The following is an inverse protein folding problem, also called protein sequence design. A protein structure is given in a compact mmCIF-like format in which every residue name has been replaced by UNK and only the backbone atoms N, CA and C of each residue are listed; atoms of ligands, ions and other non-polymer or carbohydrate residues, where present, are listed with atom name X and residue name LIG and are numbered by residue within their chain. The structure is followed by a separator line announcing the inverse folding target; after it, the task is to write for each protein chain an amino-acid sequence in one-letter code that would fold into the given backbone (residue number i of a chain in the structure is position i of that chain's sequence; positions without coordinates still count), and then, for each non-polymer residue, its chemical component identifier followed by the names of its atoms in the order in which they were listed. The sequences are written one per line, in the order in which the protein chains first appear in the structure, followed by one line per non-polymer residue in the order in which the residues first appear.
data_IF_649080360323
#
_entry.id   IF_649080360323
#
_cell.length_a   1.000
_cell.length_b   1.000
_cell.length_c   1.000
_cell.angle_alpha   90.00
_cell.angle_beta   90.00
_cell.angle_gamma   90.00
#
_symmetry.space_group_name_H-M   'P 1'
#
loop_
_entity.id
_entity.type
_entity.pdbx_description
1 polymer ?
#
# COMPACT_ATOMS: atom_id res chain seq x y z
N UNK A 1 3.67 17.60 0.62
CA UNK A 1 2.41 16.41 0.75
C UNK A 1 3.30 15.15 0.46
N UNK A 2 2.67 14.50 1.55
CA UNK A 2 3.27 13.16 2.03
C UNK A 2 2.44 11.60 1.25
N UNK A 3 3.31 10.88 1.49
CA UNK A 3 3.12 9.48 0.93
C UNK A 3 3.78 8.63 1.81
N UNK A 4 3.59 7.60 1.10
CA UNK A 4 4.00 6.19 1.33
C UNK A 4 5.42 5.60 0.65
N UNK A 5 6.12 5.23 1.14
CA UNK A 5 7.41 4.60 0.44
C UNK A 5 7.50 2.96 1.06
N UNK A 6 7.87 1.95 0.19
CA UNK A 6 8.64 0.63 0.89
C UNK A 6 9.45 0.62 2.10
N UNK A 7 9.53 -0.08 3.25
CA UNK A 7 10.39 -0.75 3.98
C UNK A 7 10.32 -1.63 4.29
N UNK A 8 11.73 -2.05 3.64
CA UNK A 8 12.37 -3.31 4.10
C UNK A 8 13.23 -3.75 4.84
N UNK A 9 13.22 -4.62 5.61
CA UNK A 9 13.95 -4.80 6.68
C UNK A 9 15.20 -5.56 6.67
N UNK A 10 14.60 -6.94 6.10
CA UNK A 10 15.33 -8.10 5.33
C UNK A 10 14.86 -8.61 4.28
N UNK A 11 15.21 -9.93 4.01
CA UNK A 11 14.36 -10.71 2.99
C UNK A 11 13.31 -10.80 3.41
N UNK A 12 12.33 -10.91 4.57
CA UNK A 12 11.34 -11.38 4.99
C UNK A 12 10.10 -11.04 4.29
N UNK A 13 9.63 -10.20 3.86
CA UNK A 13 8.75 -9.46 2.85
C UNK A 13 8.37 -10.55 1.40
N UNK A 14 9.68 -11.02 1.18
CA UNK A 14 9.99 -11.53 0.16
C UNK A 14 9.73 -12.96 0.10
N UNK A 15 9.82 -13.89 1.32
CA UNK A 15 8.99 -15.01 2.00
C UNK A 15 7.60 -15.03 2.12
N UNK A 16 6.99 -14.05 2.57
CA UNK A 16 5.92 -13.78 3.20
C UNK A 16 4.97 -13.74 1.87
N UNK A 17 5.30 -12.89 1.02
CA UNK A 17 4.63 -12.56 0.00
C UNK A 17 5.42 -12.96 -1.02
N UNK A 18 5.45 -14.38 -0.83
CA UNK A 18 6.15 -15.56 -2.32
C UNK A 18 5.20 -15.54 -3.64
N UNK A 19 4.09 -15.65 -3.23
CA UNK A 19 3.06 -15.70 -4.24
C UNK A 19 2.12 -14.35 -4.70
N UNK A 20 2.33 -13.76 -4.00
CA UNK A 20 1.93 -12.27 -4.41
C UNK A 20 3.43 -11.28 -5.20
N UNK A 21 4.28 -11.60 -4.96
CA UNK A 21 5.20 -10.68 -4.82
C UNK A 21 5.47 -10.03 -3.94
N UNK A 22 6.78 -9.01 -3.59
CA UNK A 22 6.91 -8.08 -2.44
C UNK A 22 7.23 -6.48 -3.68
N UNK A 23 7.25 -6.02 -2.90
CA UNK A 23 7.34 -4.61 -3.15
C UNK A 23 9.22 -4.49 -3.02
N UNK A 24 9.70 -3.42 -3.58
CA UNK A 24 11.30 -3.31 -3.81
C UNK A 24 11.38 -2.24 -2.27
N UNK A 25 12.40 -2.24 -1.59
CA UNK A 25 12.46 -0.68 -1.16
C UNK A 25 12.58 -0.08 -1.74
N UNK A 26 11.94 1.43 -0.75
CA UNK A 26 12.11 2.56 -1.36
C UNK A 26 10.94 2.86 -2.48
N UNK A 27 10.40 1.54 -2.66
CA UNK A 27 9.54 2.27 -4.20
C UNK A 27 8.03 2.80 -3.54
N UNK A 28 7.18 3.86 -3.88
CA UNK A 28 6.16 4.13 -3.79
C UNK A 28 5.04 3.10 -3.46
N UNK A 29 4.27 3.32 -2.24
CA UNK A 29 3.02 2.56 -2.05
C UNK A 29 1.40 3.70 -1.80
N UNK A 30 0.46 2.67 -2.11
CA UNK A 30 -0.53 3.18 -2.24
C UNK A 30 -1.42 2.37 -1.01
N UNK A 31 -2.31 2.35 -0.16
CA UNK A 31 -2.95 1.79 0.77
C UNK A 31 -3.29 0.56 0.60
N UNK A 32 -4.02 0.11 -0.93
CA UNK A 32 -4.44 -0.77 -1.55
C UNK A 32 -5.41 -1.69 -0.50
N UNK A 33 -6.36 -0.99 -0.32
CA UNK A 33 -7.26 -1.32 0.44
C UNK A 33 -8.74 -1.82 -1.20
N UNK A 34 -8.29 -1.33 -2.17
CA UNK A 34 -9.05 -1.96 -3.17
C UNK A 34 -8.95 -3.01 -3.83
N UNK A 35 -7.61 -3.79 -3.46
CA UNK A 35 -7.30 -5.05 -3.58
C UNK A 35 -7.48 -5.99 -2.23
N UNK A 36 -8.64 -5.83 -1.76
CA UNK A 36 -9.11 -6.63 -0.80
C UNK A 36 -10.04 -7.69 -1.52
N UNK A 37 -9.48 -8.91 -1.78
CA UNK A 37 -10.58 -9.68 -2.62
C UNK A 37 -11.42 -10.29 -1.79
N UNK A 38 -12.14 -9.97 -0.63
CA UNK A 38 -13.54 -10.65 -0.02
C UNK A 38 -13.74 -9.67 1.42
N UNK A 39 -14.71 -8.66 0.69
CA UNK A 39 -14.91 -7.95 2.13
C UNK A 39 -15.53 -8.64 3.47
N UNK A 40 -16.24 -9.79 2.66
CA UNK A 40 -16.97 -10.35 3.89
C UNK A 40 -15.86 -10.95 5.43
N UNK A 41 -14.77 -11.23 4.86
CA UNK A 41 -13.86 -12.14 5.24
C UNK A 41 -13.95 -13.32 5.52
N UNK A 42 -15.08 -14.31 4.53
CA UNK A 42 -14.86 -16.26 4.23
C UNK A 42 -13.75 -16.17 3.61
N UNK A 43 -13.48 -15.70 2.32
CA UNK A 43 -12.45 -16.13 1.67
C UNK A 43 -10.97 -16.11 2.28
N UNK A 44 -10.56 -14.57 2.95
CA UNK A 44 -9.15 -14.38 3.66
C UNK A 44 -9.17 -15.32 4.81
N UNK A 45 -9.86 -16.31 5.39
CA UNK A 45 -9.70 -17.38 6.19
C UNK A 45 -9.56 -18.44 5.23
N UNK A 46 -10.00 -19.09 4.57
CA UNK A 46 -9.72 -20.33 4.20
C UNK A 46 -8.50 -20.16 2.97
N UNK A 47 -8.06 -18.58 2.56
CA UNK A 47 -6.82 -18.79 1.97
C UNK A 47 -5.88 -18.50 2.09
N UNK A 48 -5.50 -17.52 3.76
CA UNK A 48 -4.87 -16.78 4.40
C UNK A 48 -4.11 -15.88 3.55
N UNK A 49 -5.05 -14.89 2.79
CA UNK A 49 -4.63 -14.18 2.15
C UNK A 49 -3.95 -12.17 2.93
N UNK A 50 -2.66 -12.06 2.29
CA UNK A 50 -2.31 -10.98 2.90
C UNK A 50 -2.83 -9.45 2.32
N UNK A 51 -4.08 -9.35 1.86
CA UNK A 51 -4.26 -8.27 1.07
C UNK A 51 -5.17 -7.19 2.42
N UNK A 52 -5.32 -8.07 4.04
CA UNK A 52 -6.25 -7.53 5.14
C UNK A 52 -4.52 -6.80 6.02
N UNK A 53 -3.58 -7.11 5.43
CA UNK A 53 -2.17 -6.61 6.60
C UNK A 53 -1.01 -5.83 5.76
N UNK A 54 -1.49 -5.53 4.57
CA UNK A 54 -0.31 -5.34 3.63
C UNK A 54 -0.62 -4.03 2.23
N UNK A 55 0.13 -3.45 1.96
CA UNK A 55 0.68 -2.21 1.01
C UNK A 55 0.62 -2.38 -0.15
N UNK A 56 0.46 -1.63 -1.26
CA UNK A 56 1.29 -1.93 -2.42
C UNK A 56 2.27 -1.37 -2.98
N UNK A 57 2.98 -1.98 -3.79
CA UNK A 57 3.99 -0.86 -4.63
C UNK A 57 3.04 -0.68 -5.61
N UNK A 58 3.51 0.33 -6.55
CA UNK A 58 2.79 1.03 -7.73
C UNK A 58 3.64 0.65 -8.93
N UNK A 59 4.97 0.09 -8.97
CA UNK A 59 6.37 0.26 -9.88
C UNK A 59 5.78 -1.75 -9.76
N UNK A 60 6.65 -2.34 -9.23
CA UNK A 60 5.99 -4.28 -9.54
C UNK A 60 5.02 -4.32 -8.83
N UNK A 61 3.71 -3.46 -7.98
CA UNK A 61 2.87 -4.25 -8.11
C UNK A 61 2.80 -5.39 -6.63
N UNK A 62 3.90 -5.38 -6.25
CA UNK A 62 3.81 -6.24 -4.68
C UNK A 62 3.59 -5.62 -3.73
N UNK A 63 3.63 -6.48 -2.62
CA UNK A 63 3.41 -6.39 -1.51
C UNK A 63 4.12 -5.77 -0.49
N UNK A 64 3.97 -4.88 0.66
CA UNK A 64 4.14 -4.63 1.62
C UNK A 64 3.80 -4.10 3.05
N UNK A 65 4.69 -4.74 4.04
CA UNK A 65 3.98 -4.99 5.34
C UNK A 65 4.16 -3.32 5.90
N UNK A 66 5.85 -2.92 6.02
CA UNK A 66 5.77 -1.55 6.55
C UNK A 66 6.07 -0.46 5.51
N UNK A 67 5.40 0.52 5.68
CA UNK A 67 5.70 1.98 4.71
C UNK A 67 5.99 3.04 5.71
N UNK A 68 6.65 3.64 4.82
CA UNK A 68 7.17 5.40 5.48
C UNK A 68 6.54 6.14 5.19
N UNK A 69 6.37 7.14 6.07
CA UNK A 69 5.05 8.52 5.61
C UNK A 69 6.75 9.44 5.15
N UNK A 70 6.74 9.72 3.74
CA UNK A 70 7.70 10.87 3.28
C UNK A 70 7.17 11.64 2.67
N UNK A 71 7.92 12.74 1.94
CA UNK A 71 7.55 14.02 1.64
C UNK A 71 7.43 13.37 0.04
N UNK A 72 6.52 13.72 -0.79
CA UNK A 72 6.28 13.64 -2.13
C UNK A 72 6.29 15.03 -2.93
N UNK A 73 7.34 14.90 -4.31
CA UNK A 73 7.07 16.26 -4.73
C UNK A 73 5.71 15.64 -6.29
N UNK A 74 5.14 16.97 -6.64
CA UNK A 74 4.51 16.75 -7.83
C UNK A 74 4.42 15.85 -8.68
N UNK A 75 5.84 15.97 -9.19
CA UNK A 75 6.20 15.09 -10.15
C UNK A 75 6.06 13.41 -10.17
N UNK A 76 6.41 13.38 -8.96
CA UNK A 76 6.57 11.77 -8.73
C UNK A 76 5.06 11.40 -8.39
N UNK A 77 4.23 12.06 -7.79
CA UNK A 77 2.87 12.04 -7.18
C UNK A 77 2.30 11.81 -8.75
N UNK A 78 2.55 12.34 -9.73
CA UNK A 78 2.21 12.24 -11.08
C UNK A 78 2.34 10.87 -11.82
N UNK A 79 3.69 10.70 -11.48
CA UNK A 79 3.88 9.14 -12.05
C UNK A 79 3.37 8.29 -11.15
N UNK A 80 3.31 8.00 -9.85
CA UNK A 80 2.08 7.31 -8.96
C UNK A 80 1.10 6.83 -9.74
N UNK A 81 0.41 8.24 -10.08
CA UNK A 81 -1.02 8.30 -10.49
C UNK A 81 -0.93 7.48 -12.28
N UNK A 82 0.21 7.40 -12.78
CA UNK A 82 0.30 7.27 -14.42
C UNK A 82 0.73 5.32 -14.53
N UNK A 83 1.54 5.13 -13.18
CA UNK A 83 1.85 3.69 -12.78
C UNK A 83 0.40 3.19 -12.44
N UNK A 84 -0.58 3.74 -11.51
CA UNK A 84 -1.79 2.77 -10.87
C UNK A 84 -2.82 2.84 -12.12
N UNK A 85 -2.66 3.81 -13.34
CA UNK A 85 -3.40 3.65 -14.28
C UNK A 85 -3.18 2.63 -15.26
N UNK A 86 -2.01 1.98 -15.25
CA UNK A 86 -1.35 0.94 -15.95
C UNK A 86 -1.69 -0.10 -15.43
N UNK A 87 -1.81 -0.17 -14.01
CA UNK A 87 -2.10 -1.14 -13.01
C UNK A 87 -3.64 -1.51 -13.39
N UNK A 88 -4.23 -0.24 -13.27
CA UNK A 88 -5.93 -0.71 -13.00
C UNK A 88 -6.38 -1.23 -15.33
N UNK A 89 -5.99 -0.99 -15.91
CA UNK A 89 -5.83 -0.98 -17.14
C UNK A 89 -5.29 -2.45 -17.75
N UNK A 90 -4.41 -3.20 -17.16
CA UNK A 90 -3.51 -4.05 -17.11
C UNK A 90 -4.09 -5.39 -16.89
N UNK A 91 -4.39 -5.07 -15.57
CA UNK A 91 -3.98 -6.67 -14.27
C UNK A 91 -5.73 -6.50 -13.62
N UNK A 92 -6.52 -5.05 -13.53
CA UNK A 92 -7.45 -4.90 -13.19
C UNK A 92 -8.80 -4.87 -14.03
N UNK A 93 -8.48 -4.77 -15.15
CA UNK A 93 -9.68 -4.86 -16.47
C UNK A 93 -10.05 -3.77 -16.54
N UNK A 94 -9.91 -2.16 -16.07
CA UNK A 94 -10.51 -1.03 -16.32
C UNK A 94 -11.47 -0.91 -17.85
N UNK A 95 -12.39 -0.62 -18.01
CA UNK A 95 -13.39 -0.86 -19.23
C UNK A 95 -12.41 0.09 -20.24
N UNK A 96 -11.81 1.38 -19.36
CA UNK A 96 -11.54 2.80 -20.08
C UNK A 96 -10.08 3.35 -19.61
N UNK A 97 -9.24 3.72 -20.29
CA UNK A 97 -8.56 4.93 -19.67
C UNK A 97 -9.10 6.16 -18.82
N UNK A 98 -9.77 5.97 -18.71
CA UNK A 98 -10.44 6.98 -18.24
C UNK A 98 -10.86 6.54 -17.11
N UNK A 99 -11.65 5.70 -16.97
CA UNK A 99 -12.22 4.80 -15.51
C UNK A 99 -10.94 4.61 -14.97
N UNK A 100 -9.49 4.20 -15.61
CA UNK A 100 -8.94 3.95 -15.12
C UNK A 100 -8.07 4.78 -13.93
N UNK A 101 -8.26 6.26 -14.73
CA UNK A 101 -7.36 7.48 -14.24
C UNK A 101 -8.06 8.02 -12.92
N UNK A 102 -9.57 7.93 -12.97
CA UNK A 102 -10.21 8.42 -12.44
C UNK A 102 -10.06 7.49 -10.74
N UNK A 103 -9.86 5.92 -10.66
CA UNK A 103 -9.62 5.33 -9.90
C UNK A 103 -8.74 5.37 -9.40
N UNK A 104 -7.28 5.35 -10.23
CA UNK A 104 -6.07 5.94 -9.95
C UNK A 104 -5.85 7.19 -9.07
N UNK A 105 -6.32 8.37 -9.44
CA UNK A 105 -6.56 9.87 -8.85
C UNK A 105 -7.18 9.51 -7.46
N UNK A 106 -8.12 8.53 -7.49
CA UNK A 106 -8.97 8.95 -6.18
C UNK A 106 -7.91 7.66 -5.33
N UNK A 107 -7.46 6.59 -5.08
CA UNK A 107 -6.71 5.82 -4.97
C UNK A 107 -5.09 6.68 -4.32
N UNK A 108 -4.61 7.34 -5.25
CA UNK A 108 -3.46 8.78 -4.60
C UNK A 108 -3.86 9.48 -3.68
N UNK A 109 -5.12 10.03 -3.83
CA UNK A 109 -5.54 11.17 -3.03
C UNK A 109 -5.73 10.20 -1.89
N UNK A 110 -6.64 9.40 -1.85
CA UNK A 110 -6.97 8.31 -0.35
C UNK A 110 -5.49 8.57 0.20
N UNK A 111 -4.81 7.60 -0.38
CA UNK A 111 -3.42 7.87 0.91
C UNK A 111 -2.58 8.84 0.59
N UNK A 112 -2.51 9.65 -0.14
CA UNK A 112 -1.76 10.99 0.63
C UNK A 112 -2.56 11.96 1.76
N UNK A 113 -4.10 11.85 1.73
CA UNK A 113 -5.02 12.27 2.86
C UNK A 113 -4.93 11.27 4.09
N UNK A 114 -4.76 10.08 4.19
CA UNK A 114 -4.28 8.89 5.14
C UNK A 114 -2.62 9.58 5.54
N UNK A 115 -1.47 10.18 5.02
CA UNK A 115 -0.41 10.72 5.18
C UNK A 115 -0.73 11.49 6.07
N UNK A 116 -1.61 12.51 5.68
CA UNK A 116 -1.53 13.42 6.74
C UNK A 116 -1.91 13.72 7.93
N UNK A 117 -2.16 12.37 8.22
CA UNK A 117 -2.76 11.90 9.92
C UNK A 117 -1.45 11.88 10.44
N UNK A 118 -0.15 11.75 9.94
CA UNK A 118 1.03 11.24 10.51
C UNK A 118 1.93 11.93 9.89
N UNK A 119 3.14 11.90 10.93
CA UNK A 119 4.18 13.35 11.17
C UNK A 119 5.24 12.61 10.06
N UNK A 120 5.98 12.98 9.22
CA UNK A 120 7.11 12.94 8.55
C UNK A 120 8.33 11.52 9.11
N UNK A 121 8.15 10.40 8.38
CA UNK A 121 9.49 9.82 9.38
C UNK A 121 8.81 8.69 9.65
N UNK A 122 8.05 8.84 10.32
CA UNK A 122 7.31 7.72 10.61
C UNK A 122 7.01 6.38 9.87
N UNK A 123 6.81 4.98 10.33
CA UNK A 123 6.68 3.91 9.76
C UNK A 123 5.63 3.15 10.23
N UNK A 124 4.34 3.16 9.38
CA UNK A 124 2.98 2.30 10.09
C UNK A 124 2.68 1.21 9.16
N UNK A 125 1.69 0.36 9.83
CA UNK A 125 1.16 -0.96 9.30
C UNK A 125 -0.22 -0.82 8.94
N UNK A 126 -0.67 -1.77 8.29
CA UNK A 126 -2.65 -1.23 8.24
C UNK A 126 -2.52 -3.05 8.81
N UNK A 127 -4.20 -2.74 9.38
CA UNK A 127 -4.54 -4.12 9.59
C UNK A 127 -5.87 -3.67 9.34
N UNK A 128 -6.25 -4.71 8.28
CA UNK A 128 -7.82 -4.05 7.78
C UNK A 128 -8.92 -5.63 8.26
N UNK A 129 -9.97 -5.42 9.12
CA UNK A 129 -10.83 -5.89 9.87
C UNK A 129 -12.02 -5.94 8.96
N UNK A 130 -12.52 -7.01 8.34
CA UNK A 130 -13.54 -6.97 7.45
C UNK A 130 -14.32 -7.73 8.16
N UNK A 131 -15.74 -6.88 8.27
CA UNK A 131 -17.09 -7.60 8.51
C UNK A 131 -18.24 -6.80 7.90
N UNK A 132 -19.38 -7.32 7.76
CA UNK A 132 -20.77 -6.62 7.55
C UNK A 132 -20.78 -5.52 6.48
N UNK A 133 -20.32 -6.13 5.54
CA UNK A 133 -20.01 -5.40 3.91
C UNK A 133 -18.89 -4.15 3.97
N UNK A 134 -18.11 -4.13 5.26
CA UNK A 134 -17.03 -3.44 5.07
C UNK A 134 -16.25 -3.33 5.53
N UNK A 135 -14.95 -2.91 5.18
CA UNK A 135 -13.18 -3.05 5.91
C UNK A 135 -13.05 -1.98 6.98
N UNK A 136 -12.95 -2.23 7.88
CA UNK A 136 -12.29 -1.15 8.77
C UNK A 136 -10.85 -1.42 8.84
N UNK A 137 -10.28 0.03 8.85
CA UNK A 137 -8.19 -0.06 8.27
C UNK A 137 -8.24 0.69 9.76
N UNK A 138 -6.97 -0.23 10.42
CA UNK A 138 -6.71 0.49 11.47
C UNK A 138 -4.79 0.28 11.37
N UNK A 139 -4.06 1.72 11.96
CA UNK A 139 -2.97 2.07 11.32
C UNK A 139 -1.95 2.06 12.61
N UNK A 140 -1.25 1.10 12.80
CA UNK A 140 -0.16 1.49 13.77
C UNK A 140 1.09 2.16 13.16
N UNK A 141 1.45 2.71 14.40
CA UNK A 141 2.90 4.30 13.83
C UNK A 141 4.18 3.64 14.94
N UNK A 142 5.05 3.04 14.35
CA UNK A 142 6.08 3.18 14.76
C UNK A 142 7.32 4.19 14.44
N UNK A 143 7.94 4.37 15.77
CA UNK A 143 9.37 5.89 15.53
C UNK A 143 10.76 5.29 15.05
N UNK A 144 10.50 5.42 13.47
CA UNK A 144 11.59 5.14 12.84
C UNK A 144 12.81 4.82 13.46
N UNK A 145 13.19 6.22 14.21
CA UNK A 145 15.01 6.31 15.00
C UNK A 145 14.82 4.98 15.87
N UNK A 146 14.01 4.77 16.91
CA UNK A 146 14.13 3.39 17.65
C UNK A 146 14.63 2.10 17.00
N UNK A 147 14.21 1.87 15.40
CA UNK A 147 14.58 0.29 14.97
C UNK A 147 16.05 0.96 14.61
N UNK A 148 16.32 1.96 14.02
CA UNK A 148 17.70 2.87 13.38
C UNK A 148 18.95 2.28 14.12
N UNK A 149 18.24 2.67 15.53
CA UNK A 149 19.64 3.08 16.59
C UNK A 149 19.96 1.47 17.18
N UNK A 150 19.28 0.47 17.00
CA UNK A 150 19.29 -1.19 17.15
C UNK A 150 20.44 -1.55 16.00
N UNK A 151 20.84 -1.04 14.76
CA UNK A 151 21.58 -1.39 14.07
C UNK A 151 23.12 -0.90 14.41
N UNK A 152 23.29 0.06 15.09
CA UNK A 152 24.76 0.70 15.36
C UNK A 152 24.91 -0.17 16.87
#
# INVERSE_FOLDING_TARGET
MKFLKAVLLDASDSQVYSREGAARDGEWLVSGGYAVCDPTGVTHRALNCHCLTSFIGVVGRGRCTIAEVVEIDKSEYQQVIERLVRHFMDDLGAPTLEAARSVAEEEAAYTAELCESFSSEVWITVKRTPGDGRIKEHYSVFKRLMIGSHKL
#
